data_IF_638936545670
#
_entry.id   IF_638936545670
#
_cell.length_a   1.000
_cell.length_b   1.000
_cell.length_c   1.000
_cell.angle_alpha   90.00
_cell.angle_beta   90.00
_cell.angle_gamma   90.00
#
_symmetry.space_group_name_H-M   'P 1'
#
loop_
_entity.id
_entity.type
_entity.pdbx_description
1 polymer ?
#
# COMPACT_ATOMS: atom_id res chain seq x y z
N UNK A 1 8.61 -91.60 29.01
CA UNK A 1 8.17 -91.16 30.30
C UNK A 1 8.85 -90.32 31.14
N UNK A 2 9.76 -90.07 31.41
CA UNK A 2 10.25 -89.62 32.58
C UNK A 2 11.19 -88.19 32.38
N UNK A 3 11.09 -87.81 30.29
CA UNK A 3 11.62 -86.63 30.32
C UNK A 3 10.41 -85.51 30.07
N UNK A 4 9.30 -85.75 30.05
CA UNK A 4 8.01 -84.43 30.11
C UNK A 4 7.73 -84.11 31.78
N UNK A 5 8.33 -84.44 32.54
CA UNK A 5 7.93 -84.13 33.77
C UNK A 5 8.91 -82.46 34.11
N UNK A 6 9.78 -82.94 33.86
CA UNK A 6 11.08 -82.08 33.73
C UNK A 6 10.79 -81.02 32.73
N UNK A 7 10.35 -80.80 31.87
CA UNK A 7 10.10 -79.87 31.02
C UNK A 7 9.06 -78.79 31.54
N UNK A 8 8.08 -79.65 32.24
CA UNK A 8 6.82 -78.96 32.84
C UNK A 8 6.86 -78.02 34.12
N UNK A 9 8.48 -78.33 34.65
CA UNK A 9 8.79 -78.04 35.96
C UNK A 9 9.79 -76.45 35.85
N UNK A 10 9.85 -76.46 34.47
CA UNK A 10 11.11 -75.07 33.61
C UNK A 10 10.46 -73.92 33.07
N UNK A 11 8.79 -74.47 33.22
CA UNK A 11 7.80 -73.38 32.90
C UNK A 11 7.14 -72.77 33.81
N UNK A 12 7.84 -72.76 35.02
CA UNK A 12 7.10 -71.90 36.06
C UNK A 12 7.51 -70.59 36.50
N UNK A 13 7.48 -69.74 35.09
CA UNK A 13 7.42 -68.17 35.39
C UNK A 13 6.79 -67.92 36.68
N UNK A 14 7.39 -67.48 37.78
CA UNK A 14 6.36 -67.32 38.74
C UNK A 14 6.49 -65.63 38.51
N UNK A 15 5.00 -65.13 37.68
CA UNK A 15 4.80 -64.23 37.77
C UNK A 15 5.10 -63.08 39.58
N UNK A 16 5.82 -62.39 39.38
CA UNK A 16 6.26 -61.55 40.46
C UNK A 16 4.97 -60.24 40.03
N UNK A 17 4.33 -59.99 41.26
CA UNK A 17 3.92 -58.55 41.05
C UNK A 17 4.51 -57.82 41.72
N UNK A 18 5.68 -56.47 41.08
CA UNK A 18 6.08 -55.74 42.06
C UNK A 18 5.65 -54.40 41.20
N UNK A 19 5.88 -53.43 41.97
CA UNK A 19 5.32 -52.42 41.97
C UNK A 19 6.65 -51.23 42.09
N UNK A 20 6.91 -50.57 40.67
CA UNK A 20 7.85 -50.17 40.70
C UNK A 20 7.92 -48.17 40.97
N UNK A 21 8.22 -47.85 41.39
CA UNK A 21 8.08 -46.21 42.04
C UNK A 21 9.32 -45.49 41.37
N UNK A 22 9.35 -44.66 40.26
CA UNK A 22 10.66 -43.93 39.43
C UNK A 22 10.00 -42.45 40.84
N UNK A 23 11.08 -42.04 40.91
CA UNK A 23 11.32 -40.23 41.20
C UNK A 23 12.43 -39.84 40.37
N UNK A 24 12.29 -38.93 39.17
CA UNK A 24 13.15 -38.80 38.58
C UNK A 24 13.44 -37.28 38.85
N UNK A 25 14.50 -36.29 38.93
CA UNK A 25 14.94 -35.31 38.99
C UNK A 25 15.55 -34.73 37.68
N UNK A 26 14.90 -33.86 36.50
CA UNK A 26 16.01 -33.77 35.80
C UNK A 26 16.27 -31.94 35.92
N UNK A 27 17.53 -31.79 36.13
CA UNK A 27 18.14 -30.74 36.03
C UNK A 27 18.90 -29.83 35.11
N UNK A 28 18.29 -28.82 34.02
CA UNK A 28 19.16 -28.82 32.94
C UNK A 28 20.40 -27.85 33.31
N UNK A 29 21.65 -28.15 33.58
CA UNK A 29 22.55 -27.41 34.10
C UNK A 29 23.36 -26.53 33.00
N UNK A 30 23.46 -27.01 31.55
CA UNK A 30 23.62 -26.05 30.19
C UNK A 30 23.13 -26.40 29.16
N UNK A 31 22.27 -25.55 28.24
CA UNK A 31 21.60 -25.88 27.05
C UNK A 31 22.07 -24.72 26.35
N UNK A 32 23.18 -25.39 25.54
CA UNK A 32 23.70 -24.31 24.02
C UNK A 32 22.25 -24.24 22.85
N UNK A 33 21.60 -24.68 23.21
CA UNK A 33 20.03 -24.53 22.17
C UNK A 33 19.53 -23.10 22.70
N UNK A 34 18.96 -22.97 24.15
CA UNK A 34 18.29 -22.02 24.86
C UNK A 34 19.60 -20.33 24.61
N UNK A 35 20.50 -20.59 25.09
CA UNK A 35 21.14 -19.53 24.53
C UNK A 35 21.18 -19.70 22.62
N UNK A 36 21.28 -19.70 21.78
CA UNK A 36 21.18 -19.39 20.80
C UNK A 36 19.70 -18.90 19.95
N UNK A 37 18.32 -19.95 20.74
CA UNK A 37 17.30 -18.74 20.77
C UNK A 37 16.78 -17.93 21.21
N UNK A 38 17.77 -17.56 22.43
CA UNK A 38 17.33 -15.97 22.71
C UNK A 38 18.13 -15.21 21.96
N UNK A 39 19.28 -15.84 21.11
CA UNK A 39 19.82 -14.82 20.40
C UNK A 39 19.44 -14.35 19.40
N UNK A 40 18.88 -15.21 18.78
CA UNK A 40 17.52 -15.02 17.61
C UNK A 40 16.86 -14.56 17.98
N UNK A 41 15.41 -14.66 19.49
CA UNK A 41 14.67 -13.81 19.35
C UNK A 41 15.43 -12.16 19.92
N UNK A 42 16.56 -11.98 20.21
CA UNK A 42 17.02 -10.32 20.33
C UNK A 42 17.11 -10.12 18.47
N UNK A 43 17.39 -10.63 17.74
CA UNK A 43 17.95 -10.57 16.06
C UNK A 43 16.67 -10.15 15.26
N UNK A 44 15.64 -11.41 15.64
CA UNK A 44 14.31 -11.18 15.42
C UNK A 44 13.13 -9.82 15.77
N UNK A 45 13.59 -9.34 17.44
CA UNK A 45 12.98 -8.20 17.27
C UNK A 45 13.60 -7.07 16.72
N UNK A 46 15.00 -6.81 16.47
CA UNK A 46 15.59 -6.30 15.70
C UNK A 46 15.16 -6.25 14.10
N UNK A 47 15.06 -6.56 13.18
CA UNK A 47 14.24 -7.31 12.52
C UNK A 47 13.12 -6.77 12.07
N UNK A 48 12.11 -7.01 13.05
CA UNK A 48 10.47 -6.60 13.08
C UNK A 48 10.84 -5.20 13.17
N UNK A 49 11.49 -4.43 14.10
CA UNK A 49 11.94 -2.79 14.38
C UNK A 49 11.98 -2.41 12.92
N UNK A 50 13.08 -2.49 12.09
CA UNK A 50 13.20 -2.39 11.03
C UNK A 50 12.62 -2.41 9.80
N UNK A 51 12.07 -3.47 9.79
CA UNK A 51 10.85 -3.90 8.77
C UNK A 51 9.41 -2.98 9.28
N UNK A 52 9.33 -2.59 10.07
CA UNK A 52 7.91 -1.29 11.19
C UNK A 52 8.60 -0.32 10.53
N UNK A 53 9.26 0.38 10.38
CA UNK A 53 9.84 1.88 10.04
C UNK A 53 10.30 1.69 8.32
N UNK A 54 10.72 0.62 7.77
CA UNK A 54 10.47 0.78 6.40
C UNK A 54 8.94 0.42 5.82
N UNK A 55 8.10 -0.04 6.72
CA UNK A 55 6.62 -0.24 6.16
C UNK A 55 5.63 1.27 6.29
N UNK A 56 6.80 2.33 7.59
CA UNK A 56 6.17 3.51 7.75
C UNK A 56 6.45 4.26 6.85
N UNK A 57 7.76 3.88 6.40
CA UNK A 57 8.56 4.66 5.34
C UNK A 57 7.51 4.85 3.95
N UNK A 58 6.90 3.39 3.69
CA UNK A 58 6.46 3.00 2.28
C UNK A 58 5.01 3.53 2.77
N UNK A 59 4.40 3.94 3.71
CA UNK A 59 2.79 4.14 3.75
C UNK A 59 2.55 5.78 3.93
N UNK A 60 3.65 5.98 4.51
CA UNK A 60 3.96 7.51 4.07
C UNK A 60 4.33 8.28 2.53
N UNK A 61 4.84 7.10 1.70
CA UNK A 61 5.01 8.00 0.92
C UNK A 61 3.82 7.42 0.10
N UNK A 62 2.97 6.19 0.03
CA UNK A 62 1.84 5.97 -0.57
C UNK A 62 0.83 7.09 -0.11
N UNK A 63 0.73 7.26 0.54
CA UNK A 63 -0.34 8.45 1.16
C UNK A 63 0.08 9.97 0.60
N UNK A 64 1.20 10.25 0.67
CA UNK A 64 1.33 11.47 -0.02
C UNK A 64 1.36 11.33 -1.69
N UNK A 65 1.61 10.00 -2.50
CA UNK A 65 1.27 9.92 -3.57
C UNK A 65 -0.27 10.06 -3.89
N UNK A 66 -1.00 9.15 -3.23
CA UNK A 66 -2.93 9.37 -3.58
C UNK A 66 -2.99 10.74 -3.03
N UNK A 67 -2.45 11.59 -1.97
CA UNK A 67 -2.74 13.26 -1.98
C UNK A 67 -2.34 13.80 -3.18
N UNK A 68 -1.27 13.52 -4.20
CA UNK A 68 -1.01 14.71 -4.98
C UNK A 68 -1.93 13.70 -6.23
N UNK A 69 -2.23 12.77 -6.31
CA UNK A 69 -3.19 12.44 -7.31
C UNK A 69 -4.49 12.65 -7.05
N UNK A 70 -5.18 13.45 -6.24
CA UNK A 70 -6.34 14.02 -5.52
C UNK A 70 -5.95 14.99 -6.31
N UNK A 71 -5.30 16.16 -5.85
CA UNK A 71 -5.18 17.27 -6.52
C UNK A 71 -4.58 17.43 -7.96
N UNK A 72 -4.16 16.66 -8.42
CA UNK A 72 -3.74 16.72 -10.04
C UNK A 72 -5.19 16.17 -10.60
N UNK A 73 -5.98 15.20 -10.26
CA UNK A 73 -7.49 15.23 -10.80
C UNK A 73 -8.53 16.42 -10.44
N UNK A 74 -8.06 17.05 -9.58
CA UNK A 74 -8.83 18.54 -9.36
C UNK A 74 -8.52 19.42 -10.29
N UNK A 75 -7.39 19.75 -10.82
CA UNK A 75 -6.77 20.94 -10.91
C UNK A 75 -7.13 20.63 -12.81
N UNK A 76 -7.23 18.91 -12.91
CA UNK A 76 -7.95 18.81 -14.33
C UNK A 76 -9.01 18.80 -14.13
N UNK A 77 -9.95 18.89 -13.48
CA UNK A 77 -11.29 19.34 -13.41
C UNK A 77 -11.59 20.51 -13.84
N UNK A 78 -11.01 21.41 -12.80
CA UNK A 78 -10.82 22.85 -13.08
C UNK A 78 -10.53 23.52 -14.59
N UNK A 79 -9.82 22.36 -15.19
CA UNK A 79 -9.11 22.99 -16.57
C UNK A 79 -10.14 22.68 -17.40
N UNK A 80 -11.22 21.54 -17.90
CA UNK A 80 -11.90 21.29 -18.37
C UNK A 80 -13.30 22.00 -18.04
N UNK A 81 -13.51 22.59 -17.10
CA UNK A 81 -14.50 23.49 -16.81
C UNK A 81 -14.01 24.89 -17.67
N UNK A 82 -13.06 25.28 -17.91
CA UNK A 82 -12.60 26.42 -18.85
C UNK A 82 -12.41 25.85 -20.29
N UNK A 83 -11.96 24.62 -20.75
CA UNK A 83 -12.26 24.78 -22.06
C UNK A 83 -13.62 24.58 -22.53
N UNK A 84 -14.61 23.75 -21.62
CA UNK A 84 -16.62 24.03 -22.04
C UNK A 84 -16.35 25.09 -22.11
N UNK A 85 -16.25 26.40 -21.26
CA UNK A 85 -16.57 27.86 -21.17
C UNK A 85 -16.18 28.21 -22.60
N UNK A 86 -14.82 28.11 -23.23
CA UNK A 86 -14.42 28.49 -24.56
C UNK A 86 -15.07 27.64 -25.50
N UNK A 87 -15.11 26.18 -25.37
CA UNK A 87 -15.99 25.34 -26.67
C UNK A 87 -17.42 26.00 -26.48
N UNK A 88 -17.77 26.66 -25.76
CA UNK A 88 -19.54 27.33 -25.61
C UNK A 88 -19.72 28.08 -25.83
N UNK A 89 -18.36 29.00 -26.00
CA UNK A 89 -18.07 30.68 -26.72
C UNK A 89 -18.18 30.58 -28.30
N UNK A 90 -17.08 29.63 -28.76
CA UNK A 90 -17.09 29.15 -30.19
C UNK A 90 -17.89 28.98 -30.49
N UNK A 91 -19.05 27.61 -30.33
CA UNK A 91 -20.33 27.45 -30.17
C UNK A 91 -21.46 28.32 -30.70
N UNK A 92 -21.57 29.62 -29.57
CA UNK A 92 -21.94 30.66 -29.71
C UNK A 92 -21.79 32.02 -30.86
N UNK A 93 -20.47 31.99 -31.28
CA UNK A 93 -20.02 32.62 -32.62
C UNK A 93 -20.91 31.38 -33.92
N UNK A 94 -20.53 30.49 -33.63
CA UNK A 94 -20.79 29.87 -35.11
C UNK A 94 -22.07 29.91 -35.17
N UNK A 95 -22.86 29.63 -33.93
CA UNK A 95 -24.36 29.86 -34.45
C UNK A 95 -24.88 31.31 -34.74
N UNK A 96 -24.76 32.21 -34.34
CA UNK A 96 -24.52 33.71 -34.97
C UNK A 96 -24.22 33.81 -36.19
N UNK A 97 -23.10 33.56 -36.19
CA UNK A 97 -22.45 33.41 -38.19
C UNK A 97 -24.03 32.54 -38.94
N UNK A 98 -23.89 31.21 -39.02
CA UNK A 98 -25.32 30.23 -39.24
C UNK A 98 -26.38 31.27 -39.50
N UNK A 99 -26.94 32.11 -38.81
CA UNK A 99 -28.29 32.89 -38.19
C UNK A 99 -27.96 33.79 -39.37
N UNK A 100 -26.81 34.32 -39.63
CA UNK A 100 -26.58 35.29 -40.43
C UNK A 100 -25.90 34.81 -42.20
N UNK A 101 -26.10 33.79 -42.26
CA UNK A 101 -26.39 32.65 -43.33
C UNK A 101 -24.39 32.91 -43.91
N UNK A 102 -23.52 33.28 -43.12
CA UNK A 102 -22.33 33.26 -43.28
C UNK A 102 -21.56 31.97 -42.64
N UNK A 103 -22.30 30.94 -42.56
CA UNK A 103 -21.54 29.62 -42.22
C UNK A 103 -21.99 28.25 -42.37
N UNK A 104 -22.01 27.45 -42.67
CA UNK A 104 -22.44 26.30 -43.35
C UNK A 104 -23.43 25.49 -41.84
N UNK A 105 -24.54 24.87 -42.19
CA UNK A 105 -25.13 23.81 -40.98
C UNK A 105 -23.92 22.84 -40.44
N UNK A 106 -23.16 22.13 -41.63
CA UNK A 106 -21.96 21.15 -40.85
C UNK A 106 -21.56 22.12 -39.85
N UNK A 107 -20.99 23.09 -39.42
CA UNK A 107 -20.07 23.92 -38.70
C UNK A 107 -20.61 23.89 -37.71
N UNK A 108 -22.31 24.25 -37.77
CA UNK A 108 -22.87 24.50 -35.57
C UNK A 108 -23.01 23.00 -35.33
N UNK A 109 -23.18 21.46 -36.46
CA UNK A 109 -23.29 20.50 -36.00
C UNK A 109 -21.72 19.44 -35.70
N UNK A 110 -20.90 20.26 -36.04
CA UNK A 110 -19.50 20.05 -35.72
C UNK A 110 -19.17 20.94 -34.12
N UNK A 111 -19.51 21.94 -34.08
CA UNK A 111 -19.34 22.67 -32.82
C UNK A 111 -20.14 22.36 -31.58
N UNK A 112 -21.64 21.46 -32.31
CA UNK A 112 -22.32 21.17 -31.17
C UNK A 112 -21.63 19.15 -30.74
N UNK A 113 -21.09 19.14 -31.81
CA UNK A 113 -20.27 17.56 -31.16
C UNK A 113 -19.18 17.71 -30.77
N UNK A 114 -18.30 19.04 -31.01
CA UNK A 114 -17.03 19.63 -30.28
C UNK A 114 -17.53 19.52 -28.47
N UNK A 115 -18.40 20.32 -27.90
CA UNK A 115 -19.43 20.78 -26.54
C UNK A 115 -19.65 19.72 -26.29
N UNK A 116 -20.98 18.44 -26.84
CA UNK A 116 -21.13 17.15 -26.19
C UNK A 116 -19.51 16.59 -25.83
N UNK A 117 -18.08 16.22 -26.66
CA UNK A 117 -17.49 15.53 -26.47
C UNK A 117 -16.01 16.36 -25.10
N UNK A 118 -16.12 16.99 -24.96
CA UNK A 118 -15.46 17.88 -23.66
C UNK A 118 -16.49 17.88 -22.75
N UNK A 119 -17.82 17.74 -22.33
CA UNK A 119 -19.12 17.60 -21.39
C UNK A 119 -18.89 15.86 -21.26
N UNK A 120 -18.75 15.27 -21.79
CA UNK A 120 -18.54 13.63 -21.81
C UNK A 120 -17.21 13.70 -20.99
N UNK A 121 -16.15 14.04 -21.78
CA UNK A 121 -14.79 13.97 -20.74
C UNK A 121 -14.79 14.33 -19.38
N UNK A 122 -15.73 15.86 -19.29
CA UNK A 122 -16.02 16.72 -17.44
C UNK A 122 -16.38 15.52 -16.99
N UNK A 123 -17.46 14.61 -17.40
CA UNK A 123 -17.83 13.88 -16.77
C UNK A 123 -17.12 12.14 -15.86
N UNK A 124 -16.15 12.24 -17.10
CA UNK A 124 -15.36 10.99 -16.70
C UNK A 124 -14.00 11.75 -15.56
N UNK A 125 -13.38 13.11 -15.94
CA UNK A 125 -12.97 13.53 -14.75
C UNK A 125 -13.59 14.04 -12.99
N UNK A 126 -14.40 13.57 -13.07
CA UNK A 126 -15.39 13.88 -12.08
C UNK A 126 -15.56 12.71 -11.64
N UNK A 127 -15.93 11.54 -12.36
CA UNK A 127 -15.59 10.08 -11.48
C UNK A 127 -14.08 10.07 -11.02
N UNK A 128 -12.80 10.01 -12.10
CA UNK A 128 -11.55 10.54 -11.68
C UNK A 128 -11.24 11.15 -10.05
N UNK A 129 -11.82 12.22 -9.84
CA UNK A 129 -11.66 13.20 -8.73
C UNK A 129 -12.30 12.09 -7.73
N UNK A 130 -13.55 11.14 -7.95
CA UNK A 130 -14.66 10.86 -6.88
C UNK A 130 -13.35 8.80 -6.37
N UNK A 131 -12.66 8.95 -7.55
CA UNK A 131 -12.07 7.53 -7.41
C UNK A 131 -10.68 7.92 -6.64
N UNK A 132 -9.95 8.99 -7.09
CA UNK A 132 -8.90 9.30 -6.01
C UNK A 132 -8.73 9.71 -4.81
N UNK A 133 -10.23 10.48 -4.25
CA UNK A 133 -10.83 10.94 -3.41
C UNK A 133 -11.12 9.52 -2.16
N UNK A 134 -11.53 8.48 -2.79
CA UNK A 134 -12.23 7.12 -2.09
C UNK A 134 -10.34 6.21 -1.58
N UNK A 135 -9.40 6.41 -2.72
CA UNK A 135 -8.36 6.12 -2.78
C UNK A 135 -7.17 6.63 -1.78
N UNK A 136 -7.47 7.78 -1.53
CA UNK A 136 -6.55 8.26 -0.46
C UNK A 136 -7.15 7.92 1.11
N UNK A 137 -8.89 8.03 1.19
CA UNK A 137 -9.73 7.69 2.21
C UNK A 137 -9.56 6.21 2.93
N UNK A 138 -9.28 5.28 1.53
CA UNK A 138 -9.07 3.86 2.07
C UNK A 138 -7.53 3.45 2.63
N UNK A 139 -6.17 4.59 2.02
CA UNK A 139 -5.25 4.39 2.92
C UNK A 139 -5.03 4.94 4.22
N UNK A 140 -5.84 6.33 4.23
CA UNK A 140 -5.70 7.25 5.78
C UNK A 140 -6.38 7.05 6.10
N UNK A 141 -7.50 5.98 6.22
CA UNK A 141 -8.87 5.66 6.72
C UNK A 141 -9.69 6.84 7.33
N UNK A 142 -9.33 8.48 7.49
CA UNK A 142 -10.37 9.60 7.04
C UNK A 142 -10.90 9.94 6.22
N UNK A 143 -11.94 10.61 6.40
CA UNK A 143 -12.79 11.14 5.68
C UNK A 143 -11.81 12.58 5.00
N UNK A 144 -12.01 12.64 3.44
CA UNK A 144 -10.68 13.30 3.11
C UNK A 144 -12.20 14.56 2.70
N UNK A 145 -11.78 15.83 3.50
CA UNK A 145 -12.21 17.07 3.12
C UNK A 145 -11.42 17.85 2.19
N UNK A 146 -11.76 18.93 2.22
CA UNK A 146 -11.04 19.83 1.58
C UNK A 146 -9.61 20.11 1.43
N UNK A 147 -8.57 19.65 0.78
CA UNK A 147 -7.52 19.85 0.16
C UNK A 147 -6.47 20.88 0.49
N UNK A 148 -5.28 20.64 1.25
CA UNK A 148 -4.86 22.49 1.04
C UNK A 148 -3.91 22.43 -0.23
N UNK A 149 -4.48 23.42 -1.02
CA UNK A 149 -3.15 23.33 -2.54
C UNK A 149 -2.06 23.84 -2.24
N UNK A 150 -1.08 23.45 -2.94
CA UNK A 150 -0.04 24.02 -2.82
C UNK A 150 0.46 25.25 -3.94
N UNK A 151 0.01 26.24 -3.17
CA UNK A 151 0.22 28.12 -3.90
C UNK A 151 1.66 27.97 -5.01
N UNK A 152 1.23 28.68 -5.65
CA UNK A 152 2.92 28.98 -6.48
C UNK A 152 3.99 29.31 -5.33
N UNK A 153 3.76 29.73 -4.74
CA UNK A 153 4.90 30.69 -3.41
C UNK A 153 4.97 29.40 -2.57
N UNK A 154 4.62 28.36 -2.65
CA UNK A 154 5.90 27.10 -1.86
C UNK A 154 7.13 27.14 -2.58
N UNK A 155 7.72 27.92 -2.01
CA UNK A 155 9.28 27.76 -1.87
C UNK A 155 9.86 26.44 -1.57
N UNK A 156 10.43 25.69 -3.05
CA UNK A 156 10.88 24.49 -2.79
C UNK A 156 12.38 24.65 -2.68
N UNK A 157 12.75 24.63 -1.27
CA UNK A 157 13.97 24.54 -0.63
C UNK A 157 14.74 23.48 -1.07
N UNK A 158 15.60 24.03 -1.92
CA UNK A 158 17.15 23.15 -2.75
C UNK A 158 17.20 22.23 -1.84
N UNK A 159 17.96 21.25 -2.03
CA UNK A 159 18.54 19.87 -1.38
C UNK A 159 19.46 20.91 -0.66
N UNK A 160 20.53 20.76 0.56
CA UNK A 160 21.18 21.48 0.79
C UNK A 160 23.05 20.75 0.70
N UNK A 161 22.66 19.49 0.60
CA UNK A 161 23.72 18.31 0.02
C UNK A 161 23.98 17.77 -1.49
N UNK A 162 24.87 17.46 -1.37
CA UNK A 162 25.25 17.05 -2.48
C UNK A 162 24.68 15.62 -2.90
N UNK A 163 23.73 15.67 -3.98
CA UNK A 163 23.61 13.69 -4.55
C UNK A 163 24.64 12.62 -3.49
N UNK A 164 25.65 12.75 -3.58
CA UNK A 164 26.57 11.54 -3.20
C UNK A 164 25.85 11.46 -1.54
N UNK A 165 25.79 12.63 -0.96
CA UNK A 165 25.69 12.52 0.51
C UNK A 165 24.27 11.91 0.81
N UNK A 166 23.33 11.97 -0.22
CA UNK A 166 21.92 11.53 0.03
C UNK A 166 22.22 9.99 -0.38
N UNK A 167 23.08 9.28 -1.08
CA UNK A 167 23.42 8.47 -1.43
C UNK A 167 24.40 7.54 -0.64
N UNK A 168 24.92 8.42 0.18
CA UNK A 168 25.85 7.55 0.82
C UNK A 168 24.68 7.20 2.45
N UNK A 169 23.82 8.40 2.80
CA UNK A 169 22.55 8.18 3.96
C UNK A 169 21.80 7.04 3.77
N UNK A 170 21.74 6.93 2.29
CA UNK A 170 20.61 5.82 2.01
C UNK A 170 21.28 4.61 2.43
N UNK A 171 22.45 4.60 1.99
CA UNK A 171 23.57 3.20 2.36
C UNK A 171 23.80 3.11 3.66
N UNK A 172 23.44 3.59 4.29
CA UNK A 172 23.47 3.71 5.77
C UNK A 172 22.12 3.38 6.79
N UNK A 173 21.65 3.99 5.86
CA UNK A 173 20.19 4.32 6.61
C UNK A 173 19.25 3.07 6.45
N UNK A 174 19.52 2.75 5.02
CA UNK A 174 18.50 2.25 4.39
C UNK A 174 17.54 0.64 5.40
N UNK A 175 16.67 0.57 5.49
CA UNK A 175 16.02 -0.11 6.51
C UNK A 175 16.08 -1.50 5.45
N UNK A 176 15.93 -1.80 4.47
CA UNK A 176 15.87 -3.04 3.35
C UNK A 176 17.45 -3.64 3.36
N UNK A 177 18.22 -3.28 3.92
CA UNK A 177 19.93 -3.93 3.55
C UNK A 177 20.66 -4.01 5.06
#
# INVERSE_FOLDING_TARGET
>A
SVSDNRLQQLNNFRKFDGERYYLSLTQVLFNWQAFSVRKQAYLLEDQLEEEYYYQLAFLLTDVAEKYFNVLQAEDALDSIASEIDAVTNQLNQIQSLYDRQLAQITDLYQGRASLAAVQAEQLLLEAGVALSREALRSISGLDVGPLYILTDEAEITPLEFSQQYYVQQVRERNHQV
#
